data_IF_823474839756
#
_entry.id   IF_823474839756
#
_cell.length_a   1.000
_cell.length_b   1.000
_cell.length_c   1.000
_cell.angle_alpha   90.00
_cell.angle_beta   90.00
_cell.angle_gamma   90.00
#
_symmetry.space_group_name_H-M   'P 1'
#
loop_
_entity.id
_entity.type
_entity.pdbx_description
1 polymer ?
#
# COMPACT_ATOMS: atom_id res chain seq x y z
N UNK A 1 52.23 -8.93 -13.89
CA UNK A 1 50.87 -8.23 -13.09
C UNK A 1 49.77 -8.52 -13.48
N UNK A 2 48.88 -9.14 -12.42
CA UNK A 2 47.37 -9.46 -13.37
C UNK A 2 46.65 -8.53 -12.54
N UNK A 3 46.28 -7.72 -13.71
CA UNK A 3 45.18 -7.17 -13.57
C UNK A 3 43.73 -7.42 -13.29
N UNK A 4 43.06 -7.73 -12.12
CA UNK A 4 41.61 -8.16 -11.79
C UNK A 4 41.67 -7.25 -11.31
N UNK A 5 40.36 -6.29 -11.44
CA UNK A 5 39.57 -6.06 -10.40
C UNK A 5 38.31 -5.51 -11.07
N UNK A 6 37.00 -6.70 -11.49
CA UNK A 6 35.87 -6.48 -11.18
C UNK A 6 35.06 -4.91 -10.85
N UNK A 7 34.61 -4.71 -12.42
CA UNK A 7 33.30 -3.79 -12.08
C UNK A 7 32.36 -4.99 -11.20
N UNK A 8 32.22 -5.01 -10.21
CA UNK A 8 30.85 -5.65 -9.42
C UNK A 8 29.95 -4.66 -9.04
N UNK A 9 28.57 -5.50 -9.48
CA UNK A 9 27.75 -4.51 -8.94
C UNK A 9 27.25 -3.21 -9.75
N UNK A 10 26.69 -2.99 -11.18
CA UNK A 10 25.93 -2.08 -11.20
C UNK A 10 24.41 -3.01 -10.24
N UNK A 11 24.06 -2.32 -9.33
CA UNK A 11 22.59 -2.33 -8.72
C UNK A 11 21.28 -2.50 -9.65
N UNK A 12 21.64 -4.07 -10.07
CA UNK A 12 19.55 -4.25 -10.41
C UNK A 12 19.36 -3.92 -8.88
N UNK A 13 18.81 -2.99 -8.30
CA UNK A 13 17.13 -2.78 -7.35
C UNK A 13 16.29 -2.74 -8.64
N UNK A 14 16.30 -4.26 -9.10
CA UNK A 14 15.03 -4.71 -9.05
C UNK A 14 14.39 -4.58 -8.33
N UNK A 15 13.28 -3.13 -7.89
CA UNK A 15 12.33 -3.56 -6.97
C UNK A 15 10.82 -3.90 -7.71
N UNK A 16 11.08 -5.11 -7.61
CA UNK A 16 10.04 -6.73 -7.78
C UNK A 16 8.68 -6.03 -6.46
N UNK A 17 8.29 -4.78 -7.04
CA UNK A 17 7.20 -4.28 -6.28
C UNK A 17 6.34 -4.77 -7.29
N UNK A 18 5.90 -6.06 -6.50
CA UNK A 18 4.78 -6.78 -7.16
C UNK A 18 3.85 -5.77 -7.71
N UNK A 19 2.87 -5.61 -8.63
CA UNK A 19 2.54 -4.88 -9.66
C UNK A 19 1.27 -5.01 -8.53
N UNK A 20 1.02 -4.16 -7.87
CA UNK A 20 -0.77 -3.88 -7.10
C UNK A 20 -1.96 -4.39 -7.92
N UNK A 21 -2.63 -5.27 -7.70
CA UNK A 21 -4.28 -5.95 -8.71
C UNK A 21 -4.99 -4.57 -8.67
N UNK A 22 -6.02 -4.34 -9.27
CA UNK A 22 -7.30 -3.58 -8.93
C UNK A 22 -7.92 -4.27 -7.55
N UNK A 23 -7.81 -5.38 -7.12
CA UNK A 23 -8.58 -5.81 -6.14
C UNK A 23 -7.75 -6.05 -4.92
N UNK A 24 -5.94 -5.79 -5.08
CA UNK A 24 -5.26 -5.52 -4.07
C UNK A 24 -5.71 -3.91 -3.21
N UNK A 25 -5.58 -3.20 -4.53
CA UNK A 25 -6.35 -1.76 -4.78
C UNK A 25 -7.47 -1.30 -3.31
N UNK A 26 -8.51 -2.08 -4.09
CA UNK A 26 -9.62 -2.11 -3.33
C UNK A 26 -9.46 -2.45 -1.92
N UNK A 27 -8.33 -3.90 -1.65
CA UNK A 27 -8.27 -4.08 -0.28
C UNK A 27 -7.60 -2.93 1.01
N UNK A 28 -6.86 -1.97 0.23
CA UNK A 28 -5.78 -1.24 0.29
C UNK A 28 -6.85 0.14 0.74
N UNK A 29 -7.77 0.39 -0.08
CA UNK A 29 -9.15 1.48 0.03
C UNK A 29 -9.55 1.25 1.21
N UNK A 30 -10.06 0.16 1.27
CA UNK A 30 -10.82 -0.61 2.73
C UNK A 30 -9.93 -0.34 4.36
N UNK A 31 -9.10 -0.59 4.17
CA UNK A 31 -8.09 -0.53 5.32
C UNK A 31 -7.45 0.57 5.69
N UNK A 32 -7.55 1.78 4.48
CA UNK A 32 -6.34 2.76 4.73
C UNK A 32 -8.00 3.87 5.54
N UNK A 33 -9.30 3.40 4.88
CA UNK A 33 -10.37 3.92 5.24
C UNK A 33 -10.15 4.10 7.14
N UNK A 34 -10.71 2.75 7.32
CA UNK A 34 -10.48 2.32 8.69
C UNK A 34 -8.98 2.85 9.41
N UNK A 35 -8.03 3.19 8.84
CA UNK A 35 -7.04 3.91 9.53
C UNK A 35 -7.18 5.14 9.85
N UNK A 36 -7.55 5.52 8.74
CA UNK A 36 -8.07 7.29 8.54
C UNK A 36 -9.01 8.18 9.73
N UNK A 37 -9.95 6.85 10.00
CA UNK A 37 -11.05 7.09 10.79
C UNK A 37 -10.47 6.88 12.15
N UNK A 38 -9.27 6.21 12.96
CA UNK A 38 -9.57 5.37 14.13
C UNK A 38 -7.94 5.74 14.46
N UNK A 39 -7.13 5.77 13.64
CA UNK A 39 -5.46 5.77 13.97
C UNK A 39 -4.13 6.60 13.26
N UNK A 40 -4.86 7.95 12.75
CA UNK A 40 -3.75 8.65 12.45
C UNK A 40 -3.70 8.78 10.55
N UNK A 41 -4.23 7.77 10.16
CA UNK A 41 -3.89 7.64 8.68
C UNK A 41 -2.87 7.56 7.74
N UNK A 42 -2.51 8.24 6.78
CA UNK A 42 -1.61 7.94 5.94
C UNK A 42 -0.05 9.04 6.03
N UNK A 43 0.42 8.72 6.07
CA UNK A 43 1.26 10.10 5.57
C UNK A 43 1.65 10.48 4.46
N UNK A 44 2.07 11.49 4.15
CA UNK A 44 2.06 12.17 2.42
C UNK A 44 2.75 11.62 1.53
N UNK A 45 3.71 10.55 2.12
CA UNK A 45 4.13 9.44 1.10
C UNK A 45 3.09 8.07 0.96
N UNK A 46 2.44 7.90 1.89
CA UNK A 46 1.05 7.01 1.81
C UNK A 46 0.14 7.58 1.17
N UNK A 47 -0.21 8.57 1.01
CA UNK A 47 -1.20 9.22 0.69
C UNK A 47 -0.74 9.13 -1.28
N UNK A 48 0.79 9.78 -1.58
CA UNK A 48 0.93 9.72 -2.80
C UNK A 48 1.31 8.26 -3.22
N UNK A 49 1.88 7.22 -2.80
CA UNK A 49 1.67 6.23 -3.41
C UNK A 49 0.33 4.95 -3.63
N UNK A 50 -0.62 5.59 -2.79
CA UNK A 50 -2.04 5.43 -2.94
C UNK A 50 -2.95 5.53 -4.04
N UNK A 51 -2.85 7.06 -4.25
CA UNK A 51 -2.74 7.78 -5.43
C UNK A 51 -2.18 7.21 -6.62
N UNK A 52 -0.88 7.05 -6.64
CA UNK A 52 -0.13 6.66 -7.87
C UNK A 52 -0.96 5.26 -8.52
N UNK A 53 -1.27 4.30 -7.26
CA UNK A 53 -2.48 2.60 -7.33
C UNK A 53 -3.08 3.05 -8.26
N UNK A 54 -4.37 4.38 -7.71
CA UNK A 54 -5.27 4.31 -7.99
C UNK A 54 -5.68 5.15 -9.41
N UNK A 55 -4.35 5.45 -10.03
CA UNK A 55 -4.20 6.20 -11.39
C UNK A 55 -3.71 5.41 -12.23
N UNK A 56 -2.44 4.14 -11.91
CA UNK A 56 -2.69 2.61 -12.20
C UNK A 56 -3.42 1.96 -13.15
N UNK A 57 -4.71 2.13 -12.05
CA UNK A 57 -6.01 0.94 -12.53
C UNK A 57 -7.29 1.96 -12.66
N UNK A 58 -6.89 3.29 -13.23
CA UNK A 58 -8.07 3.87 -13.01
C UNK A 58 -9.43 4.38 -12.56
N UNK A 59 -8.93 3.63 -10.97
CA UNK A 59 -9.75 3.68 -10.04
C UNK A 59 -10.09 5.72 -9.82
N UNK A 60 -9.14 6.34 -9.72
CA UNK A 60 -8.81 7.64 -9.59
C UNK A 60 -9.91 8.10 -10.16
N UNK A 61 -10.88 7.98 -11.62
CA UNK A 61 -11.93 8.64 -11.89
C UNK A 61 -13.20 8.18 -11.19
N UNK A 62 -13.03 6.86 -10.41
CA UNK A 62 -14.51 6.53 -9.43
C UNK A 62 -14.19 7.37 -8.31
N UNK A 63 -15.32 8.27 -7.66
CA UNK A 63 -15.90 8.64 -6.48
C UNK A 63 -15.06 7.67 -5.29
N UNK A 64 -14.38 8.31 -4.23
CA UNK A 64 -13.90 7.14 -3.76
C UNK A 64 -15.11 6.48 -2.58
N UNK A 65 -15.92 7.32 -1.84
CA UNK A 65 -17.23 6.86 -1.54
C UNK A 65 -17.53 4.95 -2.15
N UNK A 66 -17.83 5.63 -3.57
CA UNK A 66 -17.99 3.89 -4.15
C UNK A 66 -16.96 2.81 -4.06
N UNK A 67 -15.52 3.45 -4.25
CA UNK A 67 -14.58 2.71 -3.82
C UNK A 67 -14.54 1.93 -2.26
N UNK A 68 -14.79 3.09 -1.63
CA UNK A 68 -15.31 2.67 -0.01
C UNK A 68 -16.25 1.64 0.42
N UNK A 69 -17.81 1.26 -0.78
CA UNK A 69 -18.46 0.39 -1.15
C UNK A 69 -18.15 -0.43 -1.42
N UNK A 70 -16.93 -0.94 -2.12
CA UNK A 70 -16.52 -2.25 -2.61
C UNK A 70 -16.70 -3.25 -2.04
N UNK A 71 -17.58 -4.70 -1.84
CA UNK A 71 -17.24 -5.68 -1.29
C UNK A 71 -15.62 -5.92 -0.49
N UNK A 72 -14.83 -5.90 -1.83
CA UNK A 72 -13.55 -5.95 -0.71
C UNK A 72 -12.50 -5.04 -0.06
N UNK A 73 -13.17 -3.49 -0.28
CA UNK A 73 -13.08 -2.57 0.10
C UNK A 73 -13.79 -3.04 2.07
N UNK A 74 -15.37 -2.89 2.04
CA UNK A 74 -15.83 -3.46 3.50
C UNK A 74 -14.96 -4.64 4.12
N UNK A 75 -14.49 -5.17 3.48
CA UNK A 75 -13.90 -6.75 3.62
C UNK A 75 -12.61 -6.66 4.57
N UNK A 76 -11.75 -5.59 3.79
CA UNK A 76 -10.78 -5.32 4.38
C UNK A 76 -10.80 -4.38 5.36
N UNK A 77 -11.73 -3.20 5.66
CA UNK A 77 -11.94 -2.65 6.62
C UNK A 77 -12.16 -3.28 8.25
N UNK A 78 -13.10 -4.33 8.14
CA UNK A 78 -13.72 -4.92 9.06
C UNK A 78 -12.29 -5.65 9.60
N UNK A 79 -11.74 -6.29 8.69
CA UNK A 79 -10.11 -7.13 8.87
C UNK A 79 -9.60 -6.13 9.62
N UNK A 80 -9.17 -5.20 9.81
CA UNK A 80 -8.42 -3.78 9.67
C UNK A 80 -9.06 -3.57 11.05
N UNK A 81 -10.13 -3.38 11.46
CA UNK A 81 -11.16 -3.00 12.55
C UNK A 81 -10.61 -4.15 13.65
N UNK A 82 -10.78 -5.46 13.09
CA UNK A 82 -10.21 -6.40 13.99
C UNK A 82 -8.97 -6.56 14.68
N UNK A 83 -8.40 -6.25 13.68
CA UNK A 83 -6.60 -5.96 14.18
C UNK A 83 -6.70 -4.78 15.35
N UNK A 84 -7.39 -3.90 14.95
CA UNK A 84 -7.02 -2.46 15.82
C UNK A 84 -5.80 -1.50 14.94
N UNK A 85 -5.75 -0.23 15.19
CA UNK A 85 -4.75 0.29 14.72
C UNK A 85 -3.19 -0.60 14.75
N UNK A 86 -2.82 -1.07 16.11
CA UNK A 86 -1.19 -1.39 16.30
C UNK A 86 -1.01 -2.72 15.30
N UNK A 87 -2.39 -3.70 15.05
CA UNK A 87 -2.25 -5.03 14.77
C UNK A 87 -2.82 -4.60 13.07
N UNK A 88 -3.35 -3.61 12.84
CA UNK A 88 -3.06 -3.08 11.23
C UNK A 88 -1.82 -2.33 10.82
N UNK A 89 -1.34 -1.67 11.78
CA UNK A 89 0.26 -1.03 11.39
C UNK A 89 1.08 -2.64 11.19
N UNK A 90 1.12 -3.01 11.95
CA UNK A 90 2.10 -4.54 11.80
C UNK A 90 2.02 -5.33 11.02
N UNK A 91 0.18 -5.39 10.52
CA UNK A 91 0.33 -6.23 8.98
C UNK A 91 0.04 -4.92 7.96
N UNK A 92 0.35 -3.61 7.85
CA UNK A 92 1.27 -3.45 7.13
C UNK A 92 2.32 -3.11 6.46
N UNK A 93 3.50 -3.22 7.88
CA UNK A 93 4.90 -3.30 7.87
C UNK A 93 5.11 -4.85 7.08
N UNK A 94 4.58 -6.05 7.31
CA UNK A 94 5.15 -7.63 6.99
C UNK A 94 4.39 -6.95 5.21
N UNK A 95 3.52 -6.56 5.00
CA UNK A 95 3.26 -6.06 3.63
C UNK A 95 4.08 -5.38 3.10
N UNK A 96 5.08 -4.55 3.28
CA UNK A 96 6.04 -3.29 3.03
C UNK A 96 5.57 -2.18 3.15
N UNK A 97 4.39 -1.94 3.40
CA UNK A 97 3.74 -0.73 3.53
C UNK A 97 3.40 -0.03 5.17
N UNK A 98 4.24 -0.38 5.58
CA UNK A 98 3.91 0.28 7.36
C UNK A 98 4.22 1.67 7.97
N UNK A 99 6.42 1.93 6.71
CA UNK A 99 6.38 3.08 6.97
C UNK A 99 5.35 4.39 6.30
N UNK A 100 4.12 3.77 5.52
CA UNK A 100 3.55 4.65 5.01
C UNK A 100 2.65 5.31 5.49
N UNK A 101 2.13 4.86 7.10
CA UNK A 101 1.26 4.99 7.70
C UNK A 101 1.50 6.08 9.05
N UNK A 102 0.70 7.00 9.61
CA UNK A 102 1.48 7.73 10.85
C UNK A 102 1.02 6.84 12.08
#
# INVERSE_FOLDING_TARGET
MKKILTFLLLTTTGLNGLALSPNKMLAIVGAVKYYNENCGGLNLAGLRRMNKGLKRFKMHKIPRPLLEQHPLSISSYQTAEKFGCTGTKNEAYKAGFGQYIN
#
